data_IF_228592269926
#
_entry.id   IF_228592269926
#
_cell.length_a   1.000
_cell.length_b   1.000
_cell.length_c   1.000
_cell.angle_alpha   90.00
_cell.angle_beta   90.00
_cell.angle_gamma   90.00
#
_symmetry.space_group_name_H-M   'P 1'
#
loop_
_entity.id
_entity.type
_entity.pdbx_description
1 polymer ?
#
# COMPACT_ATOMS: atom_id res chain seq x y z
N UNK A 1 -18.96 0.80 -5.89
CA UNK A 1 -17.57 1.40 -5.79
C UNK A 1 -16.61 -0.61 -5.31
N UNK A 2 -15.75 -0.24 -5.85
CA UNK A 2 -14.79 -1.52 -5.40
C UNK A 2 -13.66 -0.68 -4.78
N UNK A 3 -13.61 -1.76 -4.16
CA UNK A 3 -12.39 -1.82 -2.67
C UNK A 3 -11.11 -2.00 -3.37
N UNK A 4 -10.14 -2.22 -4.26
CA UNK A 4 -8.77 -2.16 -4.39
C UNK A 4 -7.79 -2.43 -3.54
N UNK A 5 -7.44 -3.08 -2.85
CA UNK A 5 -6.22 -3.24 -1.74
C UNK A 5 -4.97 -3.47 -2.58
N UNK A 6 -3.95 -2.70 -2.50
CA UNK A 6 -2.37 -2.62 -2.72
C UNK A 6 -1.51 -2.92 -1.70
N UNK A 7 -0.81 -4.35 -1.55
CA UNK A 7 -0.43 -4.62 -0.29
C UNK A 7 0.93 -4.94 -1.25
N UNK A 8 2.38 -5.00 0.18
CA UNK A 8 3.37 -5.44 -0.41
C UNK A 8 4.65 -5.32 0.17
N UNK A 9 5.94 -5.56 -0.37
CA UNK A 9 7.11 -5.60 0.68
C UNK A 9 7.09 -3.51 0.64
N UNK A 10 7.50 -3.53 1.83
CA UNK A 10 7.81 -1.91 2.52
C UNK A 10 9.11 -1.56 2.56
N UNK A 11 10.70 -2.77 1.78
CA UNK A 11 11.72 -2.65 2.31
C UNK A 11 12.09 -2.81 4.22
N UNK A 12 11.08 -3.78 4.67
CA UNK A 12 11.42 -3.84 6.17
C UNK A 12 12.80 -5.17 6.48
N UNK A 13 12.76 -5.82 5.55
CA UNK A 13 13.89 -6.55 5.12
C UNK A 13 14.39 -6.29 4.49
N UNK A 14 16.16 -6.46 5.19
CA UNK A 14 17.30 -6.04 4.44
C UNK A 14 17.52 -6.28 2.98
N UNK A 15 17.62 -7.59 2.67
CA UNK A 15 17.08 -7.96 1.22
C UNK A 15 16.25 -7.60 0.63
N UNK A 16 14.80 -7.37 0.62
CA UNK A 16 14.11 -6.31 -0.02
C UNK A 16 14.27 -5.01 -0.43
N UNK A 17 15.10 -4.68 1.05
CA UNK A 17 15.20 -3.06 0.42
C UNK A 17 16.46 -2.32 -0.40
N UNK A 18 17.35 -3.39 -0.31
CA UNK A 18 18.60 -3.49 -1.27
C UNK A 18 18.12 -3.19 -2.79
N UNK A 19 16.80 -4.58 -3.03
CA UNK A 19 16.45 -5.04 -4.57
C UNK A 19 15.49 -3.53 -5.00
N UNK A 20 14.38 -3.02 -3.76
CA UNK A 20 13.54 -1.92 -3.88
C UNK A 20 13.99 -1.35 -4.89
N UNK A 21 13.40 -0.65 -5.78
CA UNK A 21 13.88 0.50 -6.67
C UNK A 21 12.71 1.34 -7.37
N UNK A 22 12.58 1.86 -8.22
CA UNK A 22 11.91 2.49 -8.84
C UNK A 22 11.20 1.30 -10.27
N UNK A 23 11.75 0.55 -10.46
CA UNK A 23 11.66 -0.34 -11.68
C UNK A 23 9.90 -0.81 -10.80
N UNK A 24 10.26 -1.30 -9.92
CA UNK A 24 8.91 -2.22 -9.44
C UNK A 24 8.02 -1.08 -8.88
N UNK A 25 8.01 0.40 -8.61
CA UNK A 25 7.02 1.24 -8.58
C UNK A 25 6.51 0.97 -9.87
N UNK A 26 7.24 1.48 -10.83
CA UNK A 26 6.20 1.09 -12.14
C UNK A 26 5.87 -0.17 -12.42
N UNK A 27 6.50 -0.95 -12.60
CA UNK A 27 5.53 -2.47 -12.61
C UNK A 27 4.31 -2.85 -11.85
N UNK A 28 4.02 -2.51 -10.29
CA UNK A 28 3.21 -2.46 -10.33
C UNK A 28 2.21 -1.63 -10.03
N UNK A 29 2.46 -0.09 -10.48
CA UNK A 29 1.41 0.64 -11.36
C UNK A 29 0.90 0.07 -12.22
N UNK A 30 1.60 -0.60 -13.63
CA UNK A 30 1.20 -1.24 -14.62
C UNK A 30 0.31 -2.52 -14.27
N UNK A 31 0.85 -3.18 -13.34
CA UNK A 31 -0.31 -4.42 -12.73
C UNK A 31 -1.49 -3.85 -12.26
N UNK A 32 -1.92 -3.09 -11.67
CA UNK A 32 -2.74 -2.51 -11.00
C UNK A 32 -3.69 -2.17 -12.30
N UNK A 33 -3.04 -1.24 -13.19
CA UNK A 33 -4.02 -0.67 -14.05
C UNK A 33 -4.58 -2.03 -15.24
N UNK A 34 -3.56 -2.74 -15.25
CA UNK A 34 -3.76 -3.81 -16.36
C UNK A 34 -4.65 -4.71 -15.69
N UNK A 35 -4.83 -4.80 -14.26
CA UNK A 35 -5.85 -5.71 -13.57
C UNK A 35 -7.26 -4.72 -13.46
N UNK A 36 -7.17 -3.64 -13.30
CA UNK A 36 -8.56 -2.91 -13.74
C UNK A 36 -9.11 -2.65 -14.87
N UNK A 37 -8.19 -2.84 -16.09
CA UNK A 37 -8.45 -2.78 -16.82
C UNK A 37 -9.29 -4.33 -17.44
N UNK A 38 -8.27 -5.47 -17.30
CA UNK A 38 -8.40 -6.36 -17.93
C UNK A 38 -9.69 -7.67 -17.32
N UNK A 39 -9.01 -7.49 -15.81
CA UNK A 39 -9.87 -8.21 -15.11
C UNK A 39 -10.76 -8.02 -14.29
N UNK A 40 -11.00 -6.47 -14.13
CA UNK A 40 -12.28 -6.11 -13.25
C UNK A 40 -13.02 -5.37 -14.21
N UNK A 41 -12.61 -5.20 -15.92
CA UNK A 41 -13.41 -4.13 -16.55
C UNK A 41 -14.22 -3.08 -16.13
N UNK A 42 -13.71 -2.44 -15.50
CA UNK A 42 -14.21 -0.97 -14.54
C UNK A 42 -13.37 0.15 -15.37
N UNK A 43 -13.74 1.04 -14.99
CA UNK A 43 -13.24 2.47 -15.19
C UNK A 43 -12.51 2.88 -13.93
N UNK A 44 -11.40 3.89 -14.04
CA UNK A 44 -10.98 4.44 -12.32
C UNK A 44 -11.82 5.00 -11.98
N UNK A 45 -12.66 5.61 -11.93
CA UNK A 45 -13.65 6.55 -11.26
C UNK A 45 -14.51 5.82 -10.33
N UNK A 46 -14.87 4.18 -10.93
CA UNK A 46 -15.29 3.25 -9.90
C UNK A 46 -14.45 2.23 -8.95
N UNK A 47 -13.66 2.79 -9.02
CA UNK A 47 -12.33 2.66 -7.25
C UNK A 47 -11.91 3.35 -6.71
N UNK A 48 -12.21 2.43 -5.27
CA UNK A 48 -11.73 2.79 -4.22
C UNK A 48 -10.25 2.21 -4.01
N UNK A 49 -9.36 2.98 -3.81
CA UNK A 49 -7.87 2.53 -3.76
C UNK A 49 -7.64 2.25 -2.01
N UNK A 50 -7.09 1.15 -1.65
CA UNK A 50 -7.15 0.58 -0.37
C UNK A 50 -5.51 0.82 0.21
N UNK A 51 -4.57 0.94 1.00
CA UNK A 51 -3.57 1.20 1.35
C UNK A 51 -3.18 0.93 2.99
N UNK A 52 -2.48 0.72 3.40
CA UNK A 52 -2.20 1.09 4.83
C UNK A 52 -0.53 2.00 4.88
N UNK A 53 -0.50 2.86 3.89
CA UNK A 53 0.12 3.72 4.15
C UNK A 53 1.61 3.42 4.68
N UNK A 54 2.47 2.50 4.15
CA UNK A 54 3.50 2.04 4.37
C UNK A 54 4.18 2.62 2.69
N UNK A 55 5.73 2.86 3.05
CA UNK A 55 6.08 2.69 1.86
C UNK A 55 6.31 1.86 0.42
N UNK A 56 6.78 1.99 -0.27
CA UNK A 56 6.94 1.08 -1.59
C UNK A 56 5.86 0.56 -2.27
N UNK A 57 5.33 -0.51 -2.11
CA UNK A 57 4.14 -0.86 -2.57
C UNK A 57 3.12 -0.71 -2.30
N UNK A 58 2.86 -0.55 -0.82
CA UNK A 58 1.38 -0.04 -0.41
C UNK A 58 1.51 1.77 -0.44
N UNK A 59 2.51 2.22 -0.92
CA UNK A 59 2.35 3.74 -1.72
C UNK A 59 2.07 4.01 -2.99
N UNK A 60 2.00 3.05 -3.87
CA UNK A 60 1.59 2.89 -5.12
C UNK A 60 0.19 3.49 -4.64
N UNK A 61 -0.64 3.02 -4.28
CA UNK A 61 -1.92 3.15 -4.02
C UNK A 61 -1.85 4.76 -3.45
N UNK A 62 -1.16 5.70 -3.01
CA UNK A 62 -1.10 6.80 -2.51
C UNK A 62 -0.71 7.63 -4.00
N UNK A 63 0.13 7.10 -4.68
CA UNK A 63 1.19 7.46 -6.13
C UNK A 63 -0.93 7.66 -7.04
N UNK A 64 -1.36 6.89 -7.25
CA UNK A 64 -2.13 6.49 -8.35
C UNK A 64 -3.59 7.48 -7.64
N UNK A 65 -4.12 7.36 -6.51
CA UNK A 65 -4.67 8.19 -5.99
C UNK A 65 -4.63 10.23 -5.98
N UNK A 66 -3.57 10.21 -6.23
CA UNK A 66 -2.93 11.38 -6.54
C UNK A 66 -3.02 12.04 -7.91
N UNK A 67 -3.37 11.67 -8.53
CA UNK A 67 -3.75 11.95 -10.01
C UNK A 67 -4.72 12.00 -10.33
N UNK A 68 -5.76 11.91 -9.53
CA UNK A 68 -7.20 12.48 -9.35
C UNK A 68 -7.96 12.12 -10.57
N UNK A 69 -7.46 10.29 -10.32
CA UNK A 69 -8.43 9.67 -11.20
C UNK A 69 -9.48 8.89 -10.90
N UNK A 70 -8.71 8.55 -9.73
CA UNK A 70 -9.54 7.18 -8.81
C UNK A 70 -10.18 8.04 -8.35
N UNK A 71 -11.69 6.96 -7.72
CA UNK A 71 -13.08 7.35 -7.05
C UNK A 71 -12.46 7.97 -5.40
N UNK A 72 -11.56 7.35 -4.96
CA UNK A 72 -11.24 7.49 -3.70
C UNK A 72 -9.73 6.79 -2.91
N UNK A 73 -9.65 6.99 -1.99
CA UNK A 73 -8.40 6.04 -1.17
C UNK A 73 -8.83 5.85 0.25
N UNK A 74 -9.01 4.96 0.20
CA UNK A 74 -9.44 4.29 1.95
C UNK A 74 -7.79 4.09 2.68
N UNK A 75 -7.49 4.58 3.62
CA UNK A 75 -6.21 4.33 4.17
C UNK A 75 -6.76 3.69 5.81
N UNK A 76 -5.93 2.75 6.29
CA UNK A 76 -5.57 1.49 7.36
C UNK A 76 -3.95 2.01 7.88
N UNK A 77 -3.69 2.90 8.74
CA UNK A 77 -2.31 3.30 9.13
C UNK A 77 -2.68 2.60 10.61
N UNK A 78 -1.37 2.04 10.44
CA UNK A 78 -0.65 1.01 11.90
C UNK A 78 -0.17 2.33 13.05
N UNK A 79 0.01 3.64 13.01
CA UNK A 79 0.15 4.50 13.69
C UNK A 79 -0.83 5.73 13.14
N UNK A 80 -0.76 7.08 14.18
CA UNK A 80 -1.16 7.90 13.85
C UNK A 80 -0.37 8.81 13.17
N UNK A 81 -0.79 9.51 11.86
CA UNK A 81 0.03 10.60 11.20
C UNK A 81 0.06 12.12 11.60
N UNK A 82 0.85 12.35 11.46
CA UNK A 82 1.10 14.16 11.78
C UNK A 82 1.25 15.13 10.32
N UNK A 83 -0.16 15.24 9.87
CA UNK A 83 0.00 15.64 8.63
C UNK A 83 1.08 17.55 8.29
N UNK A 84 0.94 18.17 10.20
CA UNK A 84 1.65 19.13 10.05
C UNK A 84 2.94 18.87 10.06
N UNK A 85 3.70 17.90 10.49
CA UNK A 85 4.86 17.60 10.50
C UNK A 85 5.43 16.66 9.78
N UNK A 86 4.40 16.21 8.53
CA UNK A 86 4.82 15.28 7.54
C UNK A 86 5.42 13.74 8.21
N UNK A 87 4.81 13.37 9.24
CA UNK A 87 5.21 12.77 10.03
C UNK A 87 4.24 11.71 10.32
N UNK A 88 4.91 10.60 10.22
CA UNK A 88 3.68 9.57 11.93
C UNK A 88 4.50 9.41 13.34
N UNK A 89 3.71 9.82 14.41
CA UNK A 89 3.95 9.64 15.25
C UNK A 89 4.94 9.03 16.03
N UNK A 90 5.24 9.41 16.73
CA UNK A 90 6.63 8.25 17.68
C UNK A 90 6.43 7.45 18.67
N UNK A 91 5.50 6.59 17.56
CA UNK A 91 5.45 4.99 18.56
C UNK A 91 6.21 4.18 17.26
N UNK A 92 6.37 2.82 18.12
CA UNK A 92 7.42 1.94 17.46
C UNK A 92 6.79 1.80 16.03
N UNK A 93 5.87 1.79 15.60
CA UNK A 93 5.09 1.59 14.07
C UNK A 93 5.79 2.46 13.68
N UNK A 94 5.29 3.63 14.14
CA UNK A 94 5.54 4.81 13.50
C UNK A 94 7.06 5.48 13.23
N UNK A 95 7.83 5.23 14.10
CA UNK A 95 9.22 5.69 14.12
C UNK A 95 9.62 4.26 12.63
N UNK A 96 9.02 2.78 13.04
CA UNK A 96 9.46 2.47 11.81
C UNK A 96 9.13 2.59 10.36
N UNK A 97 7.92 3.51 10.54
CA UNK A 97 7.42 3.80 9.20
C UNK A 97 8.44 4.94 8.59
N UNK A 98 8.32 5.97 9.41
CA UNK A 98 9.21 6.94 9.04
C UNK A 98 10.91 7.08 8.61
N UNK A 99 11.47 5.89 9.48
CA UNK A 99 12.72 5.09 8.67
C UNK A 99 12.57 4.64 7.29
N UNK A 100 11.60 3.78 6.89
CA UNK A 100 11.24 2.98 6.02
C UNK A 100 11.16 4.37 4.32
N UNK A 101 10.64 5.43 5.13
CA UNK A 101 9.74 6.24 4.34
C UNK A 101 11.07 6.98 3.53
N UNK A 102 11.85 7.29 4.46
CA UNK A 102 13.11 7.98 4.25
C UNK A 102 13.59 7.86 3.12
N UNK A 103 14.27 5.85 3.44
CA UNK A 103 15.18 5.02 2.81
C UNK A 103 14.34 5.30 1.42
N UNK A 104 13.36 4.86 1.12
CA UNK A 104 12.07 4.75 0.15
C UNK A 104 12.82 6.35 -0.39
N UNK A 105 12.17 7.14 -0.36
CA UNK A 105 12.22 8.44 -0.94
C UNK A 105 13.66 9.22 -1.07
N UNK A 106 14.79 8.17 -0.56
CA UNK A 106 16.14 8.72 -0.92
C UNK A 106 16.85 7.48 -2.41
N UNK A 107 15.93 6.68 -2.30
CA UNK A 107 15.72 5.66 -3.39
C UNK A 107 15.58 6.45 -4.67
N UNK A 108 14.48 6.85 -4.39
CA UNK A 108 13.63 6.88 -5.79
C UNK A 108 13.27 8.53 -6.20
N UNK A 109 14.26 9.38 -5.16
CA UNK A 109 13.94 10.61 -5.33
C UNK A 109 12.79 11.48 -5.03
N UNK A 110 11.77 11.29 -4.69
CA UNK A 110 10.53 11.82 -3.71
C UNK A 110 10.44 12.19 -2.66
N UNK A 111 9.55 12.46 -1.91
CA UNK A 111 8.94 12.90 -0.57
C UNK A 111 7.69 12.35 -0.43
N UNK A 112 8.01 10.72 0.12
CA UNK A 112 6.98 10.26 0.39
C UNK A 112 5.84 10.34 1.11
N UNK A 113 6.24 11.03 2.49
CA UNK A 113 5.34 11.46 3.96
C UNK A 113 4.55 12.82 3.37
N UNK A 114 5.16 13.73 2.50
CA UNK A 114 4.54 14.99 1.81
C UNK A 114 3.50 14.38 0.62
N UNK A 115 4.08 13.23 0.18
CA UNK A 115 2.66 12.74 -1.12
C UNK A 115 1.71 11.83 -0.10
N UNK A 116 1.84 11.64 1.28
CA UNK A 116 1.13 10.85 2.19
C UNK A 116 0.39 11.59 2.82
N UNK A 117 0.93 12.91 3.06
CA UNK A 117 0.14 14.22 3.68
C UNK A 117 -0.53 14.70 2.51
N UNK A 118 -0.64 14.86 1.47
CA UNK A 118 -1.58 15.43 0.18
C UNK A 118 -2.77 14.46 0.22
N UNK A 119 -2.52 13.20 0.19
CA UNK A 119 -3.64 11.91 0.06
C UNK A 119 -4.42 12.24 1.19
N UNK A 120 -4.16 12.12 2.59
CA UNK A 120 -4.42 12.20 3.48
C UNK A 120 -5.29 13.64 3.75
N UNK A 121 -5.14 14.73 3.12
CA UNK A 121 -6.15 15.65 3.47
C UNK A 121 -7.11 15.74 2.45
N UNK A 122 -7.04 15.00 0.97
CA UNK A 122 -7.75 14.55 0.44
C UNK A 122 -8.83 13.70 0.04
N UNK A 123 -8.46 12.68 1.37
CA UNK A 123 -9.17 11.57 1.67
C UNK A 123 -9.90 11.67 2.87
N UNK A 124 -11.17 11.33 3.10
CA UNK A 124 -12.09 11.19 4.53
C UNK A 124 -11.94 10.32 4.93
N UNK A 125 -11.16 9.26 4.60
CA UNK A 125 -11.89 7.94 4.70
C UNK A 125 -10.07 7.11 5.52
N UNK A 126 -10.03 7.56 6.87
CA UNK A 126 -8.87 7.21 7.34
C UNK A 126 -8.93 6.11 8.88
N UNK A 127 -8.60 5.03 8.48
CA UNK A 127 -8.79 4.20 10.36
C UNK A 127 -7.57 4.07 10.79
N UNK A 128 -7.00 4.11 11.91
CA UNK A 128 -6.02 3.96 12.66
C UNK A 128 -6.39 2.86 13.70
N UNK A 129 -5.38 1.96 13.51
CA UNK A 129 -5.80 0.82 14.28
C UNK A 129 -3.84 0.23 14.50
N UNK A 130 -3.88 0.17 15.74
CA UNK A 130 -2.24 0.50 16.03
C UNK A 130 -1.55 -0.97 15.97
N UNK A 131 -0.74 -1.27 15.20
CA UNK A 131 0.38 -2.11 14.59
C UNK A 131 0.10 -3.33 13.59
N UNK A 132 1.05 -3.22 12.62
CA UNK A 132 0.97 -3.50 11.41
C UNK A 132 -0.14 -5.15 11.07
N UNK A 133 -0.07 -6.16 11.91
CA UNK A 133 -1.08 -7.19 11.73
C UNK A 133 -2.40 -6.51 12.22
N UNK A 134 -2.60 -5.35 13.10
CA UNK A 134 -4.11 -5.49 13.22
C UNK A 134 -4.51 -4.41 12.02
N UNK A 135 -3.68 -3.36 11.56
CA UNK A 135 -4.21 -2.45 9.98
C UNK A 135 -4.17 -3.59 9.46
N UNK A 136 -3.50 -4.68 8.98
CA UNK A 136 -3.53 -5.88 7.88
C UNK A 136 -4.77 -6.34 7.86
N UNK A 137 -4.98 -6.99 8.97
CA UNK A 137 -6.48 -7.12 9.08
C UNK A 137 -7.96 -6.45 8.84
N UNK A 138 -7.33 -5.32 9.02
CA UNK A 138 -8.96 -4.37 8.17
C UNK A 138 -8.66 -3.84 6.85
N UNK A 139 -7.69 -4.29 6.52
CA UNK A 139 -7.48 -4.57 5.11
C UNK A 139 -8.34 -5.46 4.29
N UNK A 140 -7.56 -6.43 5.25
CA UNK A 140 -8.23 -8.38 4.51
C UNK A 140 -9.99 -8.70 4.74
N UNK A 141 -10.19 -7.46 5.73
CA UNK A 141 -11.59 -7.52 5.99
C UNK A 141 -12.53 -6.79 5.27
N UNK A 142 -12.22 -5.59 4.71
CA UNK A 142 -12.79 -4.36 4.11
C UNK A 142 -12.45 -4.11 2.50
N UNK A 143 -11.72 -4.86 2.07
CA UNK A 143 -10.86 -4.87 0.26
C UNK A 143 -12.05 -5.88 -0.43
N UNK A 144 -12.46 -5.78 -1.17
CA UNK A 144 -13.29 -6.34 -2.13
C UNK A 144 -12.11 -7.02 -3.32
N UNK A 145 -11.08 -6.62 -3.80
CA UNK A 145 -10.42 -7.44 -4.13
C UNK A 145 -8.79 -6.97 -3.64
N UNK A 146 -7.61 -8.06 -3.33
CA UNK A 146 -6.77 -7.75 -3.07
C UNK A 146 -5.33 -7.99 -4.09
N UNK A 147 -4.93 -7.06 -4.26
CA UNK A 147 -3.33 -7.28 -4.70
C UNK A 147 -2.17 -7.18 -3.91
N UNK A 148 -1.22 -8.62 -4.36
CA UNK A 148 -0.54 -8.38 -3.55
C UNK A 148 1.23 -8.37 -4.31
N UNK A 149 2.07 -7.83 -3.67
CA UNK A 149 3.53 -7.69 -4.74
C UNK A 149 4.09 -7.81 -3.59
N UNK A 150 5.17 -9.25 -3.64
CA UNK A 150 6.54 -9.36 -2.85
C UNK A 150 7.47 -10.18 -3.95
N UNK A 151 8.40 -10.30 -3.09
CA UNK A 151 9.87 -11.72 -3.78
C UNK A 151 9.45 -12.74 -3.96
N UNK A 152 8.60 -13.31 -3.46
CA UNK A 152 8.19 -14.84 -3.18
C UNK A 152 7.74 -15.22 -4.55
N UNK A 153 7.74 -16.71 -4.99
CA UNK A 153 7.33 -16.78 -6.20
C UNK A 153 5.95 -17.15 -6.43
N UNK A 154 5.43 -17.47 -5.63
CA UNK A 154 3.96 -18.28 -5.98
C UNK A 154 3.02 -17.36 -5.22
N UNK A 155 3.27 -16.89 -3.94
CA UNK A 155 1.97 -16.30 -3.15
C UNK A 155 3.18 -16.19 -1.84
N UNK A 156 2.52 -15.02 -0.90
CA UNK A 156 3.21 -14.79 0.69
C UNK A 156 3.24 -16.08 1.29
N UNK A 157 3.97 -16.32 1.67
CA UNK A 157 3.86 -17.28 2.55
C UNK A 157 4.80 -17.22 4.43
N UNK A 158 5.43 -15.98 4.17
CA UNK A 158 6.16 -15.19 5.58
C UNK A 158 5.53 -13.90 6.04
N UNK A 159 5.34 -13.50 7.29
CA UNK A 159 5.47 -12.30 7.68
C UNK A 159 4.07 -11.65 7.41
N UNK A 160 3.72 -10.40 8.31
CA UNK A 160 2.06 -9.75 8.45
C UNK A 160 1.76 -10.25 6.71
N UNK A 161 2.12 -9.99 5.39
CA UNK A 161 1.51 -9.85 4.14
C UNK A 161 0.98 -11.19 4.24
N UNK A 162 1.51 -12.60 4.44
CA UNK A 162 1.15 -13.35 4.34
C UNK A 162 -0.15 -14.07 5.19
N UNK A 163 0.14 -13.35 6.30
CA UNK A 163 -1.00 -13.37 7.61
C UNK A 163 -2.41 -12.64 6.76
N UNK A 164 -2.64 -11.48 6.24
CA UNK A 164 -3.49 -10.17 5.21
C UNK A 164 -3.60 -11.63 4.64
N UNK A 165 -3.08 -12.12 3.22
CA UNK A 165 -3.17 -13.26 2.41
C UNK A 165 -3.88 -14.36 2.86
N UNK A 166 -3.71 -14.78 4.16
CA UNK A 166 -4.75 -15.59 4.29
C UNK A 166 -6.31 -15.76 4.85
N UNK A 167 -6.64 -14.28 5.65
CA UNK A 167 -6.96 -13.58 6.02
C UNK A 167 -8.41 -13.14 5.00
N UNK A 168 -8.06 -12.64 3.95
CA UNK A 168 -8.79 -12.66 2.83
C UNK A 168 -9.73 -13.86 2.72
N UNK A 169 -10.89 -13.94 2.43
CA UNK A 169 -12.07 -15.09 2.31
C UNK A 169 -12.65 -14.91 1.35
N UNK A 170 -12.49 -14.02 0.63
CA UNK A 170 -13.28 -13.91 -0.95
C UNK A 170 -11.65 -14.57 -2.40
N UNK A 171 -12.22 -15.18 -3.18
CA UNK A 171 -11.39 -15.75 -4.33
C UNK A 171 -10.61 -14.63 -4.90
N UNK A 172 -10.67 -13.24 -4.77
CA UNK A 172 -10.64 -12.34 -5.49
C UNK A 172 -9.18 -11.69 -4.81
N UNK A 173 -7.91 -12.35 -4.95
CA UNK A 173 -6.77 -11.93 -4.46
C UNK A 173 -6.07 -12.33 -5.76
N UNK A 174 -4.92 -11.58 -6.16
CA UNK A 174 -3.75 -12.12 -7.01
C UNK A 174 -2.66 -11.38 -6.57
N UNK A 175 -1.64 -12.55 -6.29
CA UNK A 175 -0.01 -12.04 -5.96
C UNK A 175 0.83 -11.82 -7.44
N UNK A 176 1.76 -11.08 -7.17
CA UNK A 176 3.03 -10.63 -7.90
C UNK A 176 4.13 -10.88 -7.73
N UNK A 177 4.67 -11.36 -8.60
CA UNK A 177 6.31 -11.63 -8.35
C UNK A 177 7.10 -10.36 -8.36
N UNK A 178 7.41 -9.70 -7.65
CA UNK A 178 8.47 -8.36 -7.90
C UNK A 178 10.38 -9.18 -8.58
N UNK A 179 10.29 -9.19 -9.78
CA UNK A 179 11.37 -9.29 -10.50
C UNK A 179 12.27 -8.31 -11.12
#
# INVERSE_FOLDING_TARGET
MIHLAIVGSSGNQINDMLKLDERHIKQTINHVLDYIENTLKKETFEIILVSGGSPWIDHVAIQLFLTDKFAGLQLYLPSKFDVKKNHYVNTHEGRKLNELHNIFSKKIDINSLFELTRAILQTKNIEIKRGFLQRNNLIAKNCDHLLVFTFEDKYPTKGDIAHTWKKVLHQYKKHYTLI
#
